data_IF_794613871477
#
_entry.id   IF_794613871477
#
_cell.length_a   1.000
_cell.length_b   1.000
_cell.length_c   1.000
_cell.angle_alpha   90.00
_cell.angle_beta   90.00
_cell.angle_gamma   90.00
#
_symmetry.space_group_name_H-M   'P 1'
#
loop_
_entity.id
_entity.type
_entity.pdbx_description
1 polymer ?
#
# COMPACT_ATOMS: atom_id res chain seq x y z
N UNK A 1 -34.64 5.64 13.21
CA UNK A 1 -34.50 5.03 14.11
C UNK A 1 -33.33 5.21 15.51
N UNK A 2 -32.98 5.48 16.48
CA UNK A 2 -32.06 5.28 17.31
C UNK A 2 -31.80 4.25 18.13
N UNK A 3 -30.57 3.43 18.10
CA UNK A 3 -30.04 2.49 18.82
C UNK A 3 -29.10 2.60 19.89
N UNK A 4 -29.06 2.19 20.70
CA UNK A 4 -27.52 2.51 21.88
C UNK A 4 -27.00 1.19 21.62
N UNK A 5 -25.84 1.64 21.70
CA UNK A 5 -24.46 1.17 21.57
C UNK A 5 -23.56 1.02 22.56
N UNK A 6 -23.80 -0.10 23.42
CA UNK A 6 -22.32 -0.19 24.30
C UNK A 6 -20.78 -1.06 23.75
N UNK A 7 -19.82 -0.59 24.65
CA UNK A 7 -18.57 -0.57 23.37
C UNK A 7 -17.61 -1.91 24.61
N UNK A 8 -17.55 -2.82 24.21
CA UNK A 8 -16.68 -3.57 25.02
C UNK A 8 -15.04 -3.02 25.23
N UNK A 9 -14.73 -3.26 26.49
CA UNK A 9 -13.21 -2.74 26.87
C UNK A 9 -13.20 -0.96 27.08
N UNK A 10 -13.80 -0.45 26.30
CA UNK A 10 -14.06 1.15 27.00
C UNK A 10 -14.78 1.26 27.89
N UNK A 11 -16.14 0.30 27.98
CA UNK A 11 -17.04 0.63 28.85
C UNK A 11 -17.97 1.91 29.06
N UNK A 12 -18.28 2.54 27.42
CA UNK A 12 -19.00 3.58 26.85
C UNK A 12 -20.23 3.18 26.24
N UNK A 13 -21.21 4.00 26.49
CA UNK A 13 -22.42 3.40 25.65
C UNK A 13 -22.99 5.48 25.29
N UNK A 14 -23.42 4.85 23.73
CA UNK A 14 -23.53 6.04 22.72
C UNK A 14 -24.83 5.55 22.10
N UNK A 15 -25.35 6.89 21.38
CA UNK A 15 -26.50 6.39 20.15
C UNK A 15 -26.44 6.63 18.78
N UNK A 16 -26.61 5.92 18.22
CA UNK A 16 -26.57 5.92 16.41
C UNK A 16 -27.66 6.03 16.12
N UNK A 17 -28.00 6.97 14.94
CA UNK A 17 -29.33 7.08 14.08
C UNK A 17 -29.03 6.59 12.83
N UNK A 18 -29.65 5.14 12.67
CA UNK A 18 -30.06 4.68 11.39
C UNK A 18 -31.39 4.59 10.72
N UNK A 19 -31.65 3.92 9.81
CA UNK A 19 -32.65 3.80 9.41
C UNK A 19 -32.87 2.03 9.29
N UNK A 20 -34.27 1.39 9.80
CA UNK A 20 -34.93 0.42 9.97
C UNK A 20 -33.82 -1.17 8.63
N UNK A 21 -33.81 -0.57 7.34
CA UNK A 21 -34.18 -1.00 6.08
C UNK A 21 -32.47 -1.31 6.30
N UNK A 22 -31.87 -0.17 6.49
CA UNK A 22 -30.16 -0.61 6.57
C UNK A 22 -29.58 -1.77 6.76
N UNK A 23 -28.52 -2.28 5.72
CA UNK A 23 -27.39 -2.85 6.39
C UNK A 23 -26.82 -2.99 7.74
N UNK A 24 -26.36 -3.91 8.34
CA UNK A 24 -25.29 -4.12 9.39
C UNK A 24 -24.19 -3.03 8.89
N UNK A 25 -23.17 -3.49 7.74
CA UNK A 25 -22.33 -2.89 7.63
C UNK A 25 -22.39 -1.37 7.39
N UNK A 26 -23.96 -1.01 6.84
CA UNK A 26 -23.99 0.45 7.18
C UNK A 26 -24.08 1.06 8.62
N UNK A 27 -24.66 0.26 9.49
CA UNK A 27 -24.51 0.61 11.02
C UNK A 27 -22.85 0.79 11.67
N UNK A 28 -22.11 -0.51 11.26
CA UNK A 28 -20.44 -0.68 10.93
C UNK A 28 -20.10 0.94 10.48
N UNK A 29 -20.41 1.44 9.72
CA UNK A 29 -19.79 2.32 8.86
C UNK A 29 -19.81 3.41 10.11
N UNK A 30 -21.74 3.80 10.68
CA UNK A 30 -21.73 5.33 11.07
C UNK A 30 -21.18 4.69 13.08
N UNK A 31 -20.88 3.86 13.25
CA UNK A 31 -20.14 3.39 14.60
C UNK A 31 -19.04 3.82 14.50
N UNK A 32 -18.44 3.33 13.55
CA UNK A 32 -17.25 3.17 13.32
C UNK A 32 -16.83 5.27 13.12
N UNK A 33 -17.23 5.68 12.53
CA UNK A 33 -17.67 7.50 12.19
C UNK A 33 -17.28 7.99 13.74
N UNK A 34 -18.29 7.21 14.44
CA UNK A 34 -18.30 7.94 16.11
C UNK A 34 -16.68 7.87 17.22
N UNK A 35 -16.78 6.33 17.13
CA UNK A 35 -15.53 5.75 17.58
C UNK A 35 -14.12 6.40 16.96
N UNK A 36 -14.02 6.94 15.72
CA UNK A 36 -12.92 7.67 15.39
C UNK A 36 -12.68 8.69 15.23
N UNK A 37 -11.29 9.04 16.43
CA UNK A 37 -10.56 10.45 16.08
C UNK A 37 -10.00 10.65 15.22
N UNK A 38 -9.15 12.31 15.02
CA UNK A 38 -8.52 12.62 14.53
C UNK A 38 -7.04 11.56 14.18
N UNK A 39 -7.08 11.06 15.56
CA UNK A 39 -5.61 10.05 16.19
C UNK A 39 -5.53 9.27 15.62
N UNK A 40 -7.05 8.34 16.10
CA UNK A 40 -7.27 7.17 15.92
C UNK A 40 -8.24 6.94 15.02
N UNK A 41 -8.02 6.52 13.63
CA UNK A 41 -9.27 5.77 12.81
C UNK A 41 -10.31 4.30 12.78
N UNK A 42 -11.14 4.11 12.97
CA UNK A 42 -11.85 2.80 13.70
C UNK A 42 -11.69 1.94 12.07
N UNK A 43 -11.66 0.78 11.30
CA UNK A 43 -12.04 0.49 10.09
C UNK A 43 -13.51 -0.07 10.24
N UNK A 44 -14.62 0.67 9.53
CA UNK A 44 -15.73 -0.18 9.91
C UNK A 44 -15.52 -1.82 9.97
N UNK A 45 -15.09 -2.28 8.86
CA UNK A 45 -14.87 -3.54 8.61
C UNK A 45 -14.63 -4.42 9.50
N UNK A 46 -14.22 -4.11 10.67
CA UNK A 46 -13.05 -4.51 11.52
C UNK A 46 -13.78 -4.85 12.91
N UNK A 47 -14.99 -4.06 12.86
CA UNK A 47 -15.94 -3.88 14.04
C UNK A 47 -16.77 -5.67 14.35
N UNK A 48 -16.63 -5.90 15.33
CA UNK A 48 -17.78 -7.08 15.09
C UNK A 48 -18.73 -6.73 16.15
N UNK A 49 -20.16 -7.12 15.80
CA UNK A 49 -21.91 -6.49 16.52
C UNK A 49 -22.00 -7.72 16.60
N UNK A 50 -22.63 -7.41 18.12
CA UNK A 50 -23.74 -7.96 18.94
C UNK A 50 -24.75 -7.74 18.98
N UNK A 51 -26.40 -8.40 18.69
CA UNK A 51 -27.65 -8.20 19.72
C UNK A 51 -27.10 -8.09 21.55
N UNK A 52 -27.47 -7.19 21.79
CA UNK A 52 -27.65 -6.94 23.35
C UNK A 52 -28.82 -7.95 23.82
N UNK A 53 -28.99 -9.02 23.22
CA UNK A 53 -30.01 -10.07 24.45
C UNK A 53 -29.30 -11.36 24.26
N UNK A 54 -29.31 -11.89 24.74
CA UNK A 54 -28.68 -13.54 24.89
C UNK A 54 -29.28 -14.25 24.18
N UNK A 55 -28.90 -15.16 22.98
CA UNK A 55 -28.79 -16.25 22.33
C UNK A 55 -30.14 -17.26 22.75
N UNK A 56 -31.36 -16.49 22.14
CA UNK A 56 -32.76 -17.31 22.43
C UNK A 56 -33.76 -16.27 23.29
N UNK A 57 -32.79 -15.02 24.03
CA UNK A 57 -33.92 -14.67 24.72
C UNK A 57 -34.57 -13.70 23.66
N UNK A 58 -35.33 -12.58 24.36
CA UNK A 58 -36.35 -11.73 23.48
C UNK A 58 -36.25 -10.08 24.52
N UNK A 59 -35.69 -10.05 25.53
CA UNK A 59 -35.13 -9.30 26.94
C UNK A 59 -33.85 -8.43 25.81
N UNK A 60 -33.81 -7.40 25.91
CA UNK A 60 -32.66 -6.38 25.68
C UNK A 60 -31.74 -6.12 26.93
N UNK A 61 -30.78 -5.72 26.90
CA UNK A 61 -29.94 -5.18 27.94
C UNK A 61 -30.42 -4.19 28.57
N UNK A 62 -30.35 -3.97 30.03
CA UNK A 62 -30.57 -2.68 30.40
C UNK A 62 -29.24 -1.59 30.93
N UNK A 63 -29.49 -0.30 30.57
CA UNK A 63 -28.47 0.57 30.83
C UNK A 63 -28.62 1.11 32.15
N UNK A 64 -27.90 0.04 33.48
CA UNK A 64 -28.01 0.65 34.38
C UNK A 64 -26.36 0.82 35.14
N UNK A 65 -26.08 0.80 36.18
CA UNK A 65 -24.99 0.85 36.62
C UNK A 65 -24.04 -0.09 36.49
N UNK A 66 -24.92 -1.41 36.84
CA UNK A 66 -24.25 -2.68 36.18
C UNK A 66 -23.17 -2.81 34.80
N UNK A 67 -23.70 -2.15 33.89
CA UNK A 67 -23.54 -2.14 32.32
C UNK A 67 -22.20 -2.07 32.27
N UNK A 68 -21.64 -1.10 32.78
CA UNK A 68 -20.37 -0.35 32.58
C UNK A 68 -19.54 -1.04 32.83
N UNK A 69 -19.58 -2.03 34.02
CA UNK A 69 -18.51 -3.11 34.66
C UNK A 69 -18.62 -4.33 33.42
N UNK A 70 -19.86 -4.81 33.13
CA UNK A 70 -19.93 -5.44 32.56
C UNK A 70 -19.23 -5.61 31.00
N UNK A 71 -19.39 -4.31 30.38
CA UNK A 71 -18.76 -4.01 29.08
C UNK A 71 -17.12 -3.88 29.11
N UNK A 72 -16.49 -3.49 30.30
CA UNK A 72 -15.17 -3.58 30.50
C UNK A 72 -14.49 -5.29 30.63
N UNK A 73 -15.46 -6.40 31.12
CA UNK A 73 -15.14 -7.19 31.36
C UNK A 73 -14.64 -8.27 30.09
N UNK A 74 -15.07 -7.86 28.98
CA UNK A 74 -14.37 -8.45 27.67
C UNK A 74 -15.35 -8.59 26.68
N UNK A 75 -15.32 -9.29 25.38
CA UNK A 75 -16.52 -10.14 24.87
C UNK A 75 -17.04 -11.17 25.34
N UNK A 76 -18.19 -11.22 25.69
CA UNK A 76 -19.29 -12.81 26.03
C UNK A 76 -19.40 -13.04 24.58
N UNK A 77 -19.27 -14.67 24.51
CA UNK A 77 -19.91 -15.94 23.56
C UNK A 77 -21.41 -16.00 23.63
N UNK A 78 -22.30 -15.23 24.50
CA UNK A 78 -23.52 -15.81 24.69
C UNK A 78 -24.67 -14.88 24.23
N UNK A 79 -23.78 -13.84 23.32
CA UNK A 79 -24.68 -12.62 22.46
C UNK A 79 -24.42 -13.31 20.66
N UNK A 80 -25.38 -13.02 20.26
CA UNK A 80 -25.53 -13.07 18.79
C UNK A 80 -24.75 -12.70 17.72
N UNK A 81 -23.86 -12.90 17.44
CA UNK A 81 -23.32 -11.68 16.00
C UNK A 81 -23.79 -11.65 14.64
N UNK A 82 -23.68 -9.98 14.62
CA UNK A 82 -24.63 -9.60 13.70
C UNK A 82 -24.06 -9.78 12.54
N UNK A 83 -24.39 -10.31 10.99
CA UNK A 83 -23.88 -10.48 10.33
C UNK A 83 -24.02 -9.35 8.94
N UNK A 84 -22.74 -8.79 8.46
CA UNK A 84 -22.39 -7.32 7.87
C UNK A 84 -23.25 -7.58 6.76
N UNK A 85 -23.94 -8.25 6.33
CA UNK A 85 -24.47 -8.47 4.74
C UNK A 85 -26.30 -8.83 5.06
N UNK A 86 -26.57 -8.83 6.23
CA UNK A 86 -28.06 -8.77 6.77
C UNK A 86 -28.44 -7.32 7.06
N UNK A 87 -29.69 -7.21 6.77
CA UNK A 87 -30.39 -6.22 7.05
C UNK A 87 -30.73 -5.85 8.30
N UNK A 88 -31.03 -4.86 9.12
CA UNK A 88 -31.63 -4.54 10.65
C UNK A 88 -32.83 -5.24 10.79
N UNK A 89 -33.62 -4.81 9.82
CA UNK A 89 -34.97 -5.01 9.66
C UNK A 89 -35.58 -7.09 9.50
N UNK A 90 -34.54 -7.62 9.37
CA UNK A 90 -34.37 -9.19 9.25
C UNK A 90 -34.82 -9.53 10.65
N UNK A 91 -35.98 -10.54 10.54
CA UNK A 91 -36.52 -10.92 12.37
C UNK A 91 -35.79 -11.74 13.01
N UNK A 92 -34.62 -12.35 12.35
CA UNK A 92 -33.64 -12.65 13.91
C UNK A 92 -32.66 -11.91 14.19
N UNK A 93 -33.01 -10.44 13.65
CA UNK A 93 -32.06 -9.36 13.67
C UNK A 93 -33.03 -8.36 14.82
N UNK A 94 -33.70 -7.11 14.53
CA UNK A 94 -34.34 -6.06 14.64
C UNK A 94 -35.72 -6.85 15.05
N UNK A 95 -36.15 -7.32 13.54
CA UNK A 95 -37.65 -7.00 13.19
C UNK A 95 -38.21 -5.83 12.53
N UNK A 96 -39.35 -6.45 11.69
CA UNK A 96 -39.96 -5.22 11.02
C UNK A 96 -40.79 -4.37 11.81
N UNK A 97 -41.02 -4.73 13.02
CA UNK A 97 -41.96 -3.49 13.80
C UNK A 97 -41.08 -3.43 15.32
N UNK A 98 -39.90 -3.33 15.01
CA UNK A 98 -38.82 -3.01 15.55
C UNK A 98 -38.69 -1.25 16.47
N UNK A 99 -39.21 -0.81 18.07
CA UNK A 99 -38.48 -0.13 18.36
C UNK A 99 -37.86 0.26 19.72
N UNK A 100 -37.48 0.71 19.57
CA UNK A 100 -35.83 1.19 20.58
C UNK A 100 -36.84 1.28 22.37
N UNK A 101 -36.86 0.37 22.98
CA UNK A 101 -37.19 0.64 24.62
C UNK A 101 -36.39 1.93 24.83
N UNK A 102 -36.32 2.97 26.33
CA UNK A 102 -36.28 3.48 27.03
C UNK A 102 -34.78 2.77 28.08
N UNK A 103 -33.64 3.06 28.02
CA UNK A 103 -32.80 2.57 28.67
C UNK A 103 -32.14 1.55 28.06
N UNK A 104 -32.71 0.86 26.96
CA UNK A 104 -31.97 -0.47 26.54
C UNK A 104 -30.85 0.38 25.96
N UNK A 105 -29.76 -1.20 25.62
CA UNK A 105 -28.87 -1.21 24.68
C UNK A 105 -28.93 -1.97 23.88
N UNK A 106 -29.71 -1.88 22.71
CA UNK A 106 -29.55 -3.02 21.55
C UNK A 106 -28.40 -3.75 21.01
N UNK A 107 -27.24 -3.28 20.87
CA UNK A 107 -25.66 -3.64 20.31
C UNK A 107 -24.95 -3.40 21.15
N UNK A 108 -23.71 -4.19 21.09
CA UNK A 108 -22.79 -4.32 21.82
C UNK A 108 -21.68 -4.36 20.87
N UNK A 109 -20.71 -3.58 20.84
CA UNK A 109 -19.93 -3.37 19.91
C UNK A 109 -18.14 -4.30 20.31
N UNK A 110 -17.37 -5.15 19.91
CA UNK A 110 -16.88 -5.58 20.05
C UNK A 110 -16.06 -4.99 19.15
N UNK A 111 -14.94 -3.88 19.91
CA UNK A 111 -13.75 -3.95 19.18
C UNK A 111 -12.75 -5.16 18.77
N UNK A 112 -11.33 -4.80 18.05
CA UNK A 112 -11.21 -5.98 17.89
C UNK A 112 -9.84 -6.74 19.56
N UNK A 113 -10.34 -7.67 19.84
CA UNK A 113 -9.61 -8.10 21.15
C UNK A 113 -8.36 -7.51 21.20
N UNK A 114 -8.20 -7.01 22.05
CA UNK A 114 -6.80 -6.21 23.05
C UNK A 114 -6.24 -5.53 21.54
N UNK A 115 -6.26 -4.88 21.68
CA UNK A 115 -5.42 -3.75 21.72
C UNK A 115 -4.01 -3.41 22.07
N UNK A 116 -3.18 -5.06 22.05
CA UNK A 116 -1.41 -5.17 21.33
C UNK A 116 -2.06 -5.48 19.74
N UNK A 117 -3.38 -4.52 18.89
CA UNK A 117 -2.66 -3.85 18.35
C UNK A 117 -1.93 -3.55 17.70
N UNK A 118 -0.97 -3.64 16.95
CA UNK A 118 -0.21 -3.13 15.72
C UNK A 118 -1.44 -1.97 15.92
N UNK A 119 -0.85 -1.10 16.66
CA UNK A 119 -1.37 0.50 16.56
C UNK A 119 -0.24 0.93 15.82
N UNK A 120 -1.28 0.32 14.51
CA UNK A 120 -0.34 1.06 13.32
C UNK A 120 -0.85 2.48 13.24
N UNK A 121 -0.17 3.73 14.16
CA UNK A 121 -0.40 4.77 14.46
C UNK A 121 1.24 5.07 13.76
N UNK A 122 0.98 5.86 13.26
CA UNK A 122 2.41 6.45 12.63
C UNK A 122 2.89 7.32 13.59
N UNK A 123 3.97 6.27 13.91
CA UNK A 123 5.00 7.63 15.62
C UNK A 123 5.99 7.86 14.75
N UNK A 124 6.37 8.43 13.18
CA UNK A 124 6.89 9.36 12.64
C UNK A 124 8.32 7.48 12.17
N UNK A 125 8.08 6.44 12.54
CA UNK A 125 9.39 5.79 12.10
C UNK A 125 9.50 5.69 10.56
N UNK A 126 8.14 5.28 10.29
CA UNK A 126 8.09 5.67 8.38
C UNK A 126 9.36 6.56 7.68
N UNK A 127 8.95 8.07 8.45
CA UNK A 127 9.50 9.34 8.28
C UNK A 127 11.36 9.17 8.37
N UNK A 128 11.89 8.08 9.37
CA UNK A 128 12.77 8.16 10.46
C UNK A 128 13.36 6.92 9.41
N UNK A 129 12.60 5.74 8.82
CA UNK A 129 13.37 4.83 7.64
C UNK A 129 13.27 6.01 6.12
N UNK A 130 12.81 6.57 5.85
CA UNK A 130 13.03 7.02 4.74
C UNK A 130 14.33 8.25 4.87
N UNK A 131 14.31 8.93 5.74
CA UNK A 131 15.99 10.14 6.12
C UNK A 131 17.11 9.12 6.14
N UNK A 132 16.80 8.25 6.76
CA UNK A 132 18.06 7.11 6.96
C UNK A 132 18.45 6.50 5.56
N UNK A 133 16.97 6.08 5.09
CA UNK A 133 17.15 5.69 3.33
C UNK A 133 17.92 6.68 2.65
N UNK A 134 17.26 7.77 2.80
CA UNK A 134 17.91 9.00 2.01
C UNK A 134 19.77 9.23 2.22
N UNK A 135 19.73 8.81 3.27
CA UNK A 135 21.41 8.77 3.86
C UNK A 135 22.18 7.96 3.60
N UNK A 136 21.65 6.76 2.82
CA UNK A 136 22.07 5.96 2.39
C UNK A 136 22.14 5.94 0.63
N UNK A 137 22.09 6.97 0.23
CA UNK A 137 22.63 7.63 -1.15
C UNK A 137 23.73 7.47 -1.65
N UNK A 138 24.38 7.21 -2.47
CA UNK A 138 25.59 7.08 -2.78
C UNK A 138 26.21 7.69 -3.39
N UNK A 139 26.89 8.38 -3.07
CA UNK A 139 27.92 9.80 -3.66
C UNK A 139 28.43 9.68 -4.77
N UNK A 140 28.61 10.48 -6.18
CA UNK A 140 28.78 10.52 -7.40
C UNK A 140 30.01 9.31 -7.67
N UNK A 141 31.30 9.38 -7.08
CA UNK A 141 32.03 8.33 -7.06
C UNK A 141 31.84 7.14 -6.27
N UNK A 142 30.91 7.01 -5.77
CA UNK A 142 30.24 5.48 -5.85
C UNK A 142 29.46 5.06 -5.90
N UNK A 143 29.03 5.46 -7.37
CA UNK A 143 28.19 4.65 -8.20
C UNK A 143 28.52 3.63 -8.89
N UNK A 144 28.30 2.71 -8.88
CA UNK A 144 28.34 0.94 -9.31
C UNK A 144 28.37 1.20 -10.91
N UNK A 145 29.85 0.37 -11.20
CA UNK A 145 30.08 0.05 -13.01
C UNK A 145 28.80 -0.80 -13.36
N UNK A 146 28.91 -0.72 -14.38
CA UNK A 146 27.48 -1.22 -15.82
C UNK A 146 27.59 -2.73 -15.06
N UNK A 147 28.87 -3.27 -14.97
CA UNK A 147 28.71 -4.94 -14.27
C UNK A 147 28.68 -5.31 -12.90
N UNK A 148 28.38 -4.37 -12.04
CA UNK A 148 27.86 -4.51 -11.10
C UNK A 148 26.47 -4.18 -10.51
N UNK A 149 25.41 -3.53 -11.90
CA UNK A 149 24.42 -3.00 -11.59
C UNK A 149 23.19 -3.53 -11.56
N UNK A 150 23.46 -5.13 -12.02
CA UNK A 150 22.70 -6.08 -11.91
C UNK A 150 22.67 -6.75 -10.46
N UNK A 151 23.46 -7.38 -9.93
CA UNK A 151 23.88 -7.55 -8.53
C UNK A 151 23.29 -6.51 -7.12
N UNK A 152 23.83 -5.37 -7.82
CA UNK A 152 23.27 -4.10 -6.88
C UNK A 152 21.70 -3.57 -6.73
N UNK A 153 20.93 -3.93 -7.92
CA UNK A 153 19.84 -3.98 -7.53
C UNK A 153 18.72 -5.23 -6.87
N UNK A 154 19.98 -6.23 -7.20
CA UNK A 154 19.06 -7.53 -5.99
C UNK A 154 19.79 -7.46 -4.91
N UNK A 155 21.11 -6.28 -4.04
CA UNK A 155 21.37 -6.86 -3.14
C UNK A 155 20.38 -6.11 -1.77
N UNK A 156 20.33 -6.34 -0.60
CA UNK A 156 19.45 -6.05 0.85
C UNK A 156 19.29 -4.87 0.81
N UNK A 157 18.38 -4.20 1.59
CA UNK A 157 18.09 -2.51 1.76
C UNK A 157 18.99 -2.49 2.77
N UNK A 158 20.05 -1.17 2.77
CA UNK A 158 21.00 -1.08 4.10
C UNK A 158 19.94 -0.61 4.78
N UNK A 159 19.12 0.07 4.83
CA UNK A 159 18.23 0.11 5.94
C UNK A 159 16.97 -0.73 5.63
N UNK A 160 16.47 -1.50 6.50
CA UNK A 160 15.20 -2.38 6.38
C UNK A 160 13.69 -2.21 6.61
N UNK A 161 12.56 -1.86 5.75
CA UNK A 161 11.67 -1.62 6.36
C UNK A 161 11.23 -2.51 7.17
N UNK A 162 10.94 -1.99 8.43
CA UNK A 162 10.13 -2.14 9.68
C UNK A 162 8.52 -1.99 9.90
N UNK A 163 8.32 -4.16 9.94
CA UNK A 163 6.83 -4.30 9.87
C UNK A 163 6.32 -4.94 11.20
N UNK A 164 5.52 -5.38 11.87
CA UNK A 164 4.85 -5.84 12.52
C UNK A 164 4.64 -7.67 12.48
N UNK A 165 5.29 -8.42 13.12
CA UNK A 165 5.25 -9.75 12.88
C UNK A 165 4.15 -10.40 11.74
N UNK A 166 2.90 -10.18 11.74
CA UNK A 166 1.89 -10.89 12.00
C UNK A 166 1.84 -10.61 10.61
N UNK A 167 1.92 -9.01 9.93
CA UNK A 167 1.74 -8.21 8.81
C UNK A 167 2.75 -9.01 7.87
N UNK A 168 4.01 -9.70 8.41
CA UNK A 168 4.86 -10.04 7.53
C UNK A 168 4.16 -11.80 7.19
N UNK A 169 4.12 -11.92 8.22
CA UNK A 169 3.50 -13.66 8.10
C UNK A 169 2.19 -13.70 7.12
N UNK A 170 1.28 -12.64 7.31
CA UNK A 170 0.08 -12.56 5.83
C UNK A 170 1.00 -12.02 4.67
N UNK A 171 1.87 -11.56 4.52
CA UNK A 171 2.22 -10.88 3.62
C UNK A 171 2.87 -12.58 2.67
N UNK A 172 3.90 -13.02 3.54
CA UNK A 172 4.89 -14.05 2.94
C UNK A 172 3.64 -15.27 2.89
N UNK A 173 2.54 -15.43 3.16
CA UNK A 173 2.22 -17.04 3.09
C UNK A 173 0.63 -16.39 1.81
N UNK A 174 1.03 -14.62 1.20
CA UNK A 174 0.38 -15.10 -0.20
C UNK A 174 1.12 -14.79 -1.22
N UNK A 175 2.16 -15.42 -1.04
CA UNK A 175 3.55 -15.61 -1.97
C UNK A 175 2.68 -17.31 -2.78
N UNK A 176 2.66 -17.16 -3.97
CA UNK A 176 2.81 -18.43 -4.74
C UNK A 176 3.64 -19.32 -4.23
N UNK A 177 5.14 -18.71 -4.25
CA UNK A 177 6.04 -19.49 -3.37
C UNK A 177 7.17 -18.70 -2.69
N UNK A 178 6.76 -19.33 -1.39
CA UNK A 178 7.46 -18.43 -0.02
C UNK A 178 8.86 -17.84 -0.36
N UNK A 179 9.34 -16.63 0.06
CA UNK A 179 10.52 -16.82 -0.20
C UNK A 179 11.17 -15.74 0.78
N UNK A 180 11.36 -16.04 2.16
CA UNK A 180 11.79 -15.59 3.34
C UNK A 180 13.15 -14.59 3.32
N UNK A 181 14.09 -15.50 1.66
CA UNK A 181 15.31 -14.70 1.72
C UNK A 181 14.75 -13.20 1.66
N UNK A 182 13.82 -13.12 0.27
CA UNK A 182 13.35 -12.33 -0.03
C UNK A 182 12.94 -11.31 0.58
N UNK A 183 12.06 -11.56 1.96
CA UNK A 183 11.41 -10.79 2.44
C UNK A 183 12.48 -10.27 3.59
N UNK A 184 13.76 -10.59 3.70
CA UNK A 184 14.74 -10.44 4.69
C UNK A 184 15.37 -9.14 4.00
N UNK A 185 15.55 -9.30 2.61
CA UNK A 185 16.18 -8.53 2.06
C UNK A 185 15.51 -6.80 1.96
N UNK A 186 14.41 -6.69 2.31
CA UNK A 186 13.71 -5.86 2.00
C UNK A 186 13.62 -4.96 3.82
N UNK A 187 12.37 -6.29 4.34
CA UNK A 187 12.07 -5.83 5.69
C UNK A 187 12.99 -6.12 6.95
N UNK A 188 12.85 -5.45 8.38
CA UNK A 188 12.64 -6.50 9.33
C UNK A 188 11.70 -6.30 10.50
N UNK A 189 11.53 -7.46 11.36
CA UNK A 189 10.72 -7.99 11.96
C UNK A 189 10.61 -6.77 13.55
N UNK A 190 9.58 -5.64 13.55
CA UNK A 190 10.26 -4.63 14.73
C UNK A 190 8.00 -4.44 14.49
N UNK A 191 7.88 -5.25 16.41
CA UNK A 191 6.64 -5.02 16.10
C UNK A 191 6.20 -3.66 16.92
N UNK A 192 7.34 -2.76 17.40
CA UNK A 192 7.03 -1.10 18.10
C UNK A 192 7.44 -0.11 16.98
N UNK A 193 8.31 -0.80 15.88
CA UNK A 193 8.90 0.68 15.03
C UNK A 193 8.08 0.21 14.00
N UNK A 194 7.03 0.28 13.47
CA UNK A 194 6.66 -0.04 11.91
C UNK A 194 6.12 0.87 11.65
N UNK A 195 6.98 0.70 10.04
CA UNK A 195 6.50 1.55 8.96
C UNK A 195 5.08 2.00 8.90
N UNK A 196 4.29 2.27 9.67
CA UNK A 196 2.95 2.17 8.92
C UNK A 196 2.25 3.10 7.98
N UNK A 197 3.17 4.13 7.41
CA UNK A 197 2.92 4.95 6.05
C UNK A 197 2.96 4.38 5.42
N UNK A 198 4.10 3.58 5.41
CA UNK A 198 4.75 3.01 4.06
C UNK A 198 3.96 1.61 3.74
N UNK A 199 3.39 1.10 4.69
CA UNK A 199 2.15 -0.11 4.58
C UNK A 199 1.22 0.14 4.12
N UNK A 200 0.19 1.72 4.66
CA UNK A 200 -0.80 2.36 3.96
C UNK A 200 -0.23 2.19 2.47
N UNK A 201 0.46 3.58 2.05
CA UNK A 201 0.48 3.87 1.12
C UNK A 201 1.73 3.39 -0.48
N UNK A 202 2.04 2.08 0.33
CA UNK A 202 3.09 1.62 -0.77
C UNK A 202 2.69 -0.11 -0.27
N UNK A 203 3.25 -0.26 0.73
CA UNK A 203 2.73 -2.12 1.34
C UNK A 203 1.31 -2.52 0.39
N UNK A 204 0.34 -1.96 1.29
CA UNK A 204 -1.30 -2.34 0.79
C UNK A 204 -1.40 -2.34 -1.12
N UNK A 205 -0.92 -1.87 -1.75
CA UNK A 205 -1.13 -1.41 -3.14
C UNK A 205 -0.15 -2.53 -3.55
N UNK A 206 0.71 -3.16 -3.13
CA UNK A 206 2.08 -4.23 -3.73
C UNK A 206 1.16 -5.63 -3.72
N UNK A 207 1.15 -5.63 -2.32
CA UNK A 207 0.25 -6.86 -1.68
C UNK A 207 -1.00 -7.27 -2.42
N UNK A 208 -2.18 -6.12 -2.33
CA UNK A 208 -3.24 -6.61 -2.49
C UNK A 208 -4.14 -5.73 -4.02
N UNK A 209 -3.24 -6.08 -5.04
CA UNK A 209 -3.19 -4.97 -6.52
C UNK A 209 -4.73 -5.93 -7.10
N UNK A 210 -5.37 -4.53 -7.60
CA UNK A 210 -6.69 -5.01 -8.51
C UNK A 210 -5.91 -5.68 -9.69
N UNK A 211 -6.82 -6.45 -9.92
CA UNK A 211 -6.45 -7.40 -11.45
C UNK A 211 -6.77 -5.96 -12.30
N UNK A 212 -6.03 -5.46 -13.42
CA UNK A 212 -5.79 -4.55 -14.23
C UNK A 212 -6.98 -4.40 -15.44
N UNK A 213 -7.65 -5.61 -15.57
CA UNK A 213 -7.71 -6.08 -16.54
C UNK A 213 -7.31 -6.14 -18.11
N UNK A 214 -7.20 -5.69 -19.19
CA UNK A 214 -6.68 -6.49 -20.17
C UNK A 214 -5.92 -5.25 -21.55
N UNK A 215 -6.27 -3.91 -21.13
CA UNK A 215 -5.76 -2.61 -21.44
C UNK A 215 -4.73 -2.16 -21.19
N UNK A 216 -3.62 -1.30 -22.35
CA UNK A 216 -2.63 -0.52 -22.03
C UNK A 216 -3.19 0.66 -20.51
N UNK A 217 -4.33 1.52 -21.09
CA UNK A 217 -4.71 2.12 -20.00
C UNK A 217 -5.27 1.57 -18.31
N UNK A 218 -5.49 0.77 -18.49
CA UNK A 218 -5.93 -0.29 -17.48
C UNK A 218 -4.64 -0.40 -16.68
N UNK A 219 -3.71 -0.30 -16.96
CA UNK A 219 -2.42 -1.15 -16.12
C UNK A 219 -1.62 0.02 -15.57
N UNK A 220 -2.16 1.03 -16.26
CA UNK A 220 -1.27 2.22 -16.34
C UNK A 220 -1.57 2.94 -14.69
N UNK A 221 -2.49 2.34 -13.45
CA UNK A 221 -2.59 2.43 -12.36
C UNK A 221 -2.07 1.26 -11.71
N UNK A 222 -1.97 0.39 -11.88
CA UNK A 222 -1.05 -0.89 -11.50
C UNK A 222 0.79 -0.46 -11.54
N UNK A 223 1.26 0.06 -12.60
CA UNK A 223 2.40 0.19 -12.81
C UNK A 223 2.56 1.67 -11.72
N UNK A 224 1.91 2.44 -11.77
CA UNK A 224 1.64 3.28 -10.84
C UNK A 224 2.08 3.30 -9.65
N UNK A 225 1.26 2.09 -9.06
CA UNK A 225 1.16 1.65 -7.74
C UNK A 225 2.64 0.96 -7.42
N UNK A 226 3.25 0.26 -8.55
CA UNK A 226 4.88 -0.24 -8.29
C UNK A 226 5.93 0.32 -8.42
N UNK A 227 5.89 1.28 -9.31
CA UNK A 227 6.71 1.97 -9.41
C UNK A 227 6.83 3.70 -9.38
N UNK A 228 5.89 4.35 -10.04
CA UNK A 228 5.79 5.51 -9.44
C UNK A 228 5.38 6.42 -8.22
N UNK A 229 4.61 5.60 -7.41
CA UNK A 229 4.61 6.06 -5.97
C UNK A 229 5.61 5.12 -4.98
N UNK A 230 6.43 4.63 -5.52
CA UNK A 230 7.82 3.96 -4.45
C UNK A 230 8.53 5.06 -4.67
N UNK A 231 8.79 5.72 -6.23
CA UNK A 231 9.75 6.78 -6.05
C UNK A 231 9.60 7.90 -5.96
N UNK A 232 8.05 8.27 -5.70
CA UNK A 232 7.64 9.72 -5.04
C UNK A 232 7.35 9.40 -3.65
N UNK A 233 7.48 8.24 -2.89
CA UNK A 233 7.51 8.32 -1.51
C UNK A 233 8.71 8.78 -1.33
N UNK A 234 9.68 7.74 -1.17
CA UNK A 234 11.04 7.66 -1.22
C UNK A 234 11.87 9.13 -1.77
N UNK A 235 11.44 9.77 -2.74
CA UNK A 235 11.96 11.01 -3.29
C UNK A 235 11.47 12.28 -3.42
N UNK A 236 10.38 12.35 -2.78
CA UNK A 236 9.37 13.45 -2.93
C UNK A 236 9.26 14.74 -2.34
N UNK A 237 10.77 15.20 -2.06
CA UNK A 237 11.43 16.11 -1.76
C UNK A 237 12.76 16.22 -2.94
N UNK A 238 13.00 15.58 -3.87
CA UNK A 238 14.02 16.17 -4.66
C UNK A 238 13.75 15.26 -5.90
N UNK A 239 12.42 14.86 -6.22
CA UNK A 239 12.00 14.04 -7.25
C UNK A 239 10.72 14.62 -7.78
N UNK A 240 10.07 14.39 -9.43
CA UNK A 240 8.76 14.59 -9.20
C UNK A 240 8.67 13.24 -10.82
N UNK A 241 7.67 12.68 -10.80
CA UNK A 241 6.98 11.87 -11.70
C UNK A 241 6.22 12.98 -12.62
N UNK A 242 6.52 12.44 -13.86
CA UNK A 242 5.64 12.65 -15.05
C UNK A 242 5.31 11.98 -16.23
N UNK A 243 3.86 11.70 -16.60
CA UNK A 243 3.48 11.30 -17.68
C UNK A 243 3.29 11.76 -18.59
N UNK A 244 3.24 11.22 -20.38
CA UNK A 244 3.28 11.83 -21.12
C UNK A 244 3.77 13.04 -21.61
N UNK A 245 5.21 13.47 -21.18
CA UNK A 245 5.90 14.83 -21.30
C UNK A 245 6.84 14.59 -22.22
N UNK A 246 7.05 15.99 -23.11
CA UNK A 246 7.73 16.17 -24.18
C UNK A 246 9.23 16.80 -23.47
N UNK A 247 9.36 16.61 -22.52
CA UNK A 247 10.47 17.02 -21.55
C UNK A 247 11.70 16.57 -21.70
N UNK A 248 12.06 15.75 -22.15
CA UNK A 248 13.39 14.59 -22.56
C UNK A 248 13.36 13.86 -23.93
N UNK A 249 11.97 14.74 -24.40
CA UNK A 249 12.02 14.19 -26.19
C UNK A 249 12.69 14.33 -27.28
N UNK A 250 13.27 13.60 -28.09
CA UNK A 250 13.66 14.33 -29.53
C UNK A 250 12.80 15.24 -30.41
N UNK A 251 11.72 14.87 -30.60
CA UNK A 251 10.97 15.67 -31.01
C UNK A 251 8.90 15.64 -30.67
N UNK A 252 8.30 16.43 -31.11
CA UNK A 252 6.58 16.45 -29.70
C UNK A 252 6.06 15.28 -29.88
N UNK A 253 5.98 13.86 -31.02
CA UNK A 253 5.09 12.60 -30.78
C UNK A 253 5.82 11.79 -29.79
N UNK A 254 7.61 11.75 -30.09
CA UNK A 254 8.20 10.85 -29.06
C UNK A 254 8.55 10.68 -27.61
N UNK A 255 6.73 11.28 -27.09
CA UNK A 255 7.10 11.07 -25.77
C UNK A 255 7.23 9.79 -24.75
N UNK A 256 8.43 9.47 -23.31
CA UNK A 256 7.68 8.24 -22.72
C UNK A 256 6.59 8.44 -22.13
N UNK A 257 6.09 7.00 -21.81
CA UNK A 257 4.71 7.25 -20.96
C UNK A 257 5.00 7.64 -19.82
N UNK A 258 6.63 7.53 -19.31
CA UNK A 258 6.77 8.00 -18.01
C UNK A 258 8.10 8.33 -17.64
N UNK A 259 8.28 9.85 -16.73
CA UNK A 259 9.91 9.47 -16.86
C UNK A 259 9.86 10.35 -15.10
N UNK A 260 11.06 10.00 -14.38
CA UNK A 260 11.18 10.73 -13.08
C UNK A 260 12.10 11.80 -13.13
N UNK A 261 12.12 13.04 -12.75
CA UNK A 261 12.89 13.79 -12.74
C UNK A 261 13.45 14.81 -11.92
N UNK A 262 14.91 14.32 -11.35
CA UNK A 262 15.57 14.92 -10.28
C UNK A 262 16.22 15.98 -10.72
N UNK A 263 16.31 17.48 -9.85
CA UNK A 263 16.75 18.86 -10.40
C UNK A 263 16.91 19.11 -11.80
N UNK A 264 15.67 19.00 -12.37
CA UNK A 264 15.23 18.69 -13.59
C UNK A 264 15.82 17.76 -14.76
N UNK A 265 16.13 17.24 -13.84
CA UNK A 265 17.32 15.80 -15.23
C UNK A 265 16.83 15.00 -15.21
N UNK A 266 16.06 13.96 -15.99
CA UNK A 266 15.67 12.90 -16.16
C UNK A 266 16.29 11.55 -15.92
N UNK A 267 16.29 10.88 -15.15
CA UNK A 267 17.41 10.13 -14.33
C UNK A 267 16.83 8.40 -14.96
N UNK A 268 15.35 8.52 -14.95
CA UNK A 268 14.79 7.44 -15.24
C UNK A 268 13.01 7.31 -15.90
N UNK A 269 13.58 6.49 -16.83
CA UNK A 269 12.31 6.57 -17.83
C UNK A 269 11.44 5.40 -17.97
N UNK A 270 10.91 5.43 -18.90
CA UNK A 270 9.35 4.61 -18.82
C UNK A 270 8.69 4.29 -20.31
N UNK A 271 8.85 3.16 -20.93
CA UNK A 271 7.79 2.57 -21.72
C UNK A 271 6.45 1.28 -21.60
N UNK A 272 5.13 1.81 -21.96
CA UNK A 272 4.29 0.58 -21.16
C UNK A 272 3.44 0.31 -22.74
N UNK A 273 3.41 -1.02 -22.72
CA UNK A 273 2.17 -1.54 -23.90
C UNK A 273 0.92 -2.47 -23.59
N UNK A 274 0.25 -2.35 -24.37
CA UNK A 274 -0.93 -3.60 -23.86
C UNK A 274 -0.62 -4.89 -23.44
N UNK A 275 -1.52 -5.21 -22.52
CA UNK A 275 -0.95 -6.95 -22.43
C UNK A 275 -1.22 -7.13 -23.66
N UNK A 276 -0.18 -8.41 -24.28
CA UNK A 276 0.05 -9.48 -25.60
C UNK A 276 0.71 -8.71 -26.68
N UNK A 277 1.39 -7.53 -26.73
CA UNK A 277 2.52 -7.10 -27.48
C UNK A 277 3.50 -7.42 -26.62
N UNK A 278 4.82 -7.73 -28.02
CA UNK A 278 5.67 -8.22 -27.60
C UNK A 278 6.42 -6.94 -26.81
N UNK A 279 7.12 -7.51 -25.60
CA UNK A 279 7.81 -6.81 -24.40
C UNK A 279 9.65 -5.68 -25.33
N UNK A 280 9.81 -6.26 -26.80
CA UNK A 280 10.80 -5.58 -27.65
C UNK A 280 10.08 -4.54 -28.21
N UNK A 281 9.06 -4.18 -28.23
CA UNK A 281 8.71 -2.95 -29.16
C UNK A 281 8.27 -1.52 -27.75
N UNK A 282 8.24 -1.91 -26.46
CA UNK A 282 8.79 -0.78 -25.29
C UNK A 282 10.27 -0.72 -24.92
N UNK A 283 10.82 -1.72 -24.95
CA UNK A 283 12.02 -1.35 -24.91
C UNK A 283 13.02 -0.59 -25.95
N UNK A 284 12.35 -1.01 -27.55
CA UNK A 284 12.86 -0.30 -28.78
C UNK A 284 12.77 1.14 -28.51
N UNK A 285 11.28 1.73 -28.32
CA UNK A 285 10.91 2.71 -28.03
C UNK A 285 11.65 3.19 -26.56
N UNK A 286 11.98 2.90 -25.87
CA UNK A 286 12.64 3.33 -24.84
C UNK A 286 14.23 3.99 -25.17
N UNK A 287 14.72 3.20 -26.55
CA UNK A 287 16.03 3.60 -26.72
C UNK A 287 15.85 5.24 -27.94
N UNK A 288 14.86 4.89 -28.72
CA UNK A 288 14.78 5.33 -30.26
C UNK A 288 13.93 7.00 -29.85
N UNK A 289 13.20 6.74 -28.28
CA UNK A 289 12.54 7.71 -27.83
C UNK A 289 13.92 8.59 -27.30
N UNK A 290 15.58 8.07 -26.60
CA UNK A 290 15.77 8.87 -25.68
C UNK A 290 16.73 9.60 -26.71
N UNK A 291 17.18 10.87 -26.79
CA UNK A 291 18.31 11.61 -26.99
C UNK A 291 19.38 11.87 -25.90
N UNK A 292 20.77 11.32 -26.15
CA UNK A 292 21.47 11.45 -25.03
C UNK A 292 21.83 12.85 -24.68
N UNK A 293 21.49 13.57 -24.01
CA UNK A 293 22.09 15.00 -23.23
C UNK A 293 22.34 14.98 -21.93
N UNK A 294 23.44 13.75 -21.41
CA UNK A 294 23.39 13.93 -20.11
C UNK A 294 24.86 13.65 -19.67
N UNK A 295 25.41 14.53 -20.79
CA UNK A 295 27.04 14.50 -20.98
C UNK A 295 28.04 13.35 -20.85
N UNK A 296 28.78 13.57 -19.81
CA UNK A 296 29.41 12.40 -19.57
C UNK A 296 28.47 11.38 -18.11
N UNK A 297 27.05 11.37 -18.12
CA UNK A 297 26.77 10.76 -16.77
C UNK A 297 27.12 8.93 -17.60
N UNK A 298 27.36 8.12 -16.36
CA UNK A 298 27.68 7.01 -16.76
C UNK A 298 26.59 6.26 -17.63
N UNK A 299 25.49 6.28 -16.76
CA UNK A 299 24.20 5.92 -17.40
C UNK A 299 22.92 6.23 -16.97
N UNK A 300 22.07 6.01 -17.67
CA UNK A 300 20.29 6.18 -16.96
C UNK A 300 19.65 4.87 -16.61
N UNK A 301 18.65 5.25 -15.91
CA UNK A 301 17.75 4.10 -15.48
C UNK A 301 16.85 3.97 -16.32
N UNK A 302 15.92 2.87 -17.08
CA UNK A 302 14.55 2.70 -17.62
C UNK A 302 13.65 1.66 -16.96
N UNK A 303 12.37 1.28 -17.30
CA UNK A 303 11.44 0.41 -17.86
C UNK A 303 11.09 0.09 -18.93
N UNK A 304 10.67 -1.12 -19.30
CA UNK A 304 9.90 -1.59 -20.50
C UNK A 304 8.43 -2.52 -19.98
N UNK A 305 7.26 -2.02 -19.66
CA UNK A 305 6.32 -3.23 -19.12
C UNK A 305 5.23 -3.22 -20.32
N UNK A 306 4.74 -5.04 -20.15
CA UNK A 306 3.74 -5.28 -20.78
C UNK A 306 2.74 -6.05 -20.32
N UNK A 307 1.60 -5.43 -20.16
CA UNK A 307 1.00 -6.36 -18.62
C UNK A 307 1.59 -6.59 -17.56
N UNK A 308 1.73 -7.41 -16.96
CA UNK A 308 2.43 -8.00 -16.19
C UNK A 308 3.77 -8.41 -15.93
N UNK A 309 4.38 -8.35 -17.41
CA UNK A 309 5.77 -8.42 -17.31
C UNK A 309 6.80 -7.17 -17.33
N UNK A 310 7.44 -6.88 -16.44
CA UNK A 310 8.58 -5.21 -16.26
C UNK A 310 10.07 -6.08 -16.64
N UNK A 311 10.29 -5.47 -17.20
CA UNK A 311 11.95 -5.40 -17.16
C UNK A 311 12.80 -3.80 -16.53
N UNK A 312 13.53 -4.31 -15.83
CA UNK A 312 14.32 -2.64 -16.29
C UNK A 312 16.02 -2.96 -16.98
N UNK A 313 16.31 -1.50 -16.75
CA UNK A 313 17.25 -1.66 -17.88
C UNK A 313 18.43 -0.40 -17.37
N UNK A 314 19.38 -0.47 -17.67
CA UNK A 314 20.64 0.68 -17.96
C UNK A 314 20.27 0.95 -19.26
N UNK A 315 20.55 2.53 -19.07
CA UNK A 315 20.79 3.09 -20.56
C UNK A 315 21.96 3.65 -20.77
N UNK A 316 22.63 3.67 -22.01
CA UNK A 316 24.26 3.83 -21.53
C UNK A 316 24.42 4.45 -23.17
N UNK A 317 25.41 5.68 -23.08
CA UNK A 317 25.37 5.84 -24.41
C UNK A 317 26.76 5.35 -24.99
N UNK A 318 26.50 5.18 -27.02
CA UNK A 318 27.36 4.13 -27.24
C UNK A 318 27.70 5.00 -28.93
N UNK A 319 28.72 6.02 -28.69
CA UNK A 319 28.95 6.40 -29.42
C UNK A 319 27.92 7.76 -29.66
N UNK A 320 27.07 7.66 -31.09
CA UNK A 320 26.53 9.23 -30.96
C UNK A 320 24.99 8.52 -31.12
N UNK A 321 24.50 7.23 -30.71
CA UNK A 321 23.74 6.54 -29.92
C UNK A 321 23.56 6.37 -28.90
N UNK A 322 22.09 5.43 -28.03
CA UNK A 322 21.75 4.98 -27.13
C UNK A 322 21.71 3.24 -27.08
N UNK A 323 22.35 2.78 -25.67
CA UNK A 323 21.49 1.12 -26.06
C UNK A 323 21.16 1.07 -24.45
N UNK A 324 20.21 -0.06 -24.40
CA UNK A 324 19.23 -0.42 -22.94
C UNK A 324 19.90 -2.02 -22.96
N UNK A 325 20.61 -2.34 -21.55
CA UNK A 325 20.74 -2.87 -21.21
C UNK A 325 20.46 -3.88 -20.18
N UNK A 326 19.71 -4.77 -20.19
CA UNK A 326 18.68 -5.67 -19.11
C UNK A 326 19.07 -6.22 -18.25
N UNK A 327 18.68 -5.23 -16.49
CA UNK A 327 19.18 -5.70 -15.54
C UNK A 327 19.07 -6.63 -14.69
N UNK A 328 17.08 -6.79 -15.08
CA UNK A 328 16.21 -7.87 -14.43
C UNK A 328 14.97 -8.21 -14.84
N UNK A 329 14.35 -8.80 -14.67
CA UNK A 329 12.75 -9.33 -15.50
C UNK A 329 11.91 -9.54 -14.30
N UNK A 330 10.96 -9.20 -14.05
CA UNK A 330 10.16 -8.92 -12.94
C UNK A 330 8.78 -9.40 -13.32
N UNK A 331 7.82 -10.61 -12.97
CA UNK A 331 6.61 -11.38 -12.83
C UNK A 331 5.86 -10.30 -11.71
N UNK A 332 4.80 -9.11 -12.55
CA UNK A 332 4.05 -8.66 -11.58
C UNK A 332 3.10 -9.42 -11.30
N UNK A 333 2.83 -10.45 -11.77
CA UNK A 333 1.03 -11.60 -11.51
C UNK A 333 1.47 -11.84 -10.18
N UNK A 334 2.41 -12.13 -9.89
CA UNK A 334 2.60 -12.91 -8.71
C UNK A 334 2.77 -11.85 -7.90
N UNK A 335 2.98 -12.18 -5.97
CA UNK A 335 3.61 -11.23 -4.77
C UNK A 335 5.08 -11.19 -4.90
N UNK A 336 5.60 -11.76 -4.91
CA UNK A 336 7.30 -12.37 -5.38
C UNK A 336 8.13 -11.44 -6.06
N UNK A 337 7.01 -11.00 -7.46
CA UNK A 337 7.62 -10.60 -8.50
C UNK A 337 7.73 -9.31 -8.24
N UNK A 338 6.64 -8.86 -7.12
CA UNK A 338 6.23 -7.33 -7.15
C UNK A 338 7.17 -6.34 -5.73
N UNK A 339 7.37 -7.51 -5.14
CA UNK A 339 8.59 -7.62 -3.89
C UNK A 339 9.90 -7.29 -4.91
N UNK A 340 9.99 -8.12 -5.26
CA UNK A 340 11.80 -8.12 -6.30
C UNK A 340 11.82 -7.06 -7.02
N UNK A 341 10.37 -6.66 -7.89
CA UNK A 341 10.31 -5.28 -8.44
C UNK A 341 10.58 -3.53 -7.63
N UNK A 342 9.86 -3.70 -6.08
CA UNK A 342 10.19 -3.01 -5.09
C UNK A 342 11.59 -2.38 -4.81
N UNK A 343 12.28 -4.11 -4.61
CA UNK A 343 13.99 -3.94 -4.15
C UNK A 343 14.69 -3.11 -4.58
N UNK A 344 14.65 -3.63 -6.34
CA UNK A 344 15.14 -3.21 -7.12
C UNK A 344 14.98 -1.40 -7.51
N UNK A 345 13.71 -1.14 -7.36
CA UNK A 345 13.35 0.51 -7.68
C UNK A 345 13.91 0.95 -6.12
N UNK A 346 13.58 0.48 -5.22
CA UNK A 346 14.36 0.82 -4.05
C UNK A 346 16.04 1.39 -3.86
N UNK A 347 16.75 -0.27 -4.89
CA UNK A 347 18.28 0.26 -4.92
C UNK A 347 18.86 1.65 -5.98
N UNK A 348 17.77 1.52 -6.90
CA UNK A 348 17.85 2.42 -7.91
C UNK A 348 17.70 3.74 -7.63
N UNK A 349 16.62 3.98 -6.68
CA UNK A 349 16.03 5.20 -6.18
C UNK A 349 18.03 5.67 -5.32
N UNK A 350 18.28 4.99 -4.63
CA UNK A 350 19.66 5.40 -3.86
C UNK A 350 20.29 6.03 -5.10
N UNK A 351 20.40 5.92 -6.43
CA UNK A 351 21.58 6.18 -7.49
C UNK A 351 21.03 7.32 -8.11
N UNK A 352 19.86 7.62 -8.34
CA UNK A 352 19.04 8.09 -8.91
C UNK A 352 19.60 9.73 -8.58
N UNK A 353 19.88 10.79 -7.75
CA UNK A 353 19.80 11.42 -7.02
C UNK A 353 21.45 12.40 -7.82
N UNK A 354 22.80 10.95 -7.34
CA UNK A 354 23.45 10.93 -7.92
C UNK A 354 23.91 11.43 -9.07
N UNK A 355 23.31 10.59 -10.03
CA UNK A 355 23.20 10.50 -10.91
C UNK A 355 22.49 11.62 -12.05
N UNK A 356 21.39 12.50 -11.31
CA UNK A 356 21.36 13.70 -11.80
C UNK A 356 22.09 14.53 -11.23
N UNK A 357 22.97 14.53 -10.63
CA UNK A 357 24.80 15.37 -10.07
C UNK A 357 25.34 15.29 -11.11
N UNK A 358 25.87 15.00 -11.45
CA UNK A 358 26.75 14.61 -12.93
C UNK A 358 26.17 14.56 -14.06
N UNK A 359 24.77 15.02 -14.55
CA UNK A 359 24.33 15.61 -15.66
C UNK A 359 24.63 16.52 -15.20
N UNK A 360 24.56 18.13 -17.29
CA UNK A 360 25.47 19.62 -17.28
C UNK A 360 24.07 19.66 -16.96
#
# INVERSE_FOLDING_TARGET
MKLRCGVYGEGSVFSVEITLDAKVSALQEKIAGILSTEQHTVPPRLLTLYLARKKGETTWMKHDHTVIDFLRSGTSTEYEEMRSSSRLKKKELLGSSFTPGDEEIQVLVALPPDQAAVTMVDRGWTAKWVNEFRKNQLAPHQLPRLGELADFIDNELPGKITLHQEIYNTWITKMTSQSPELMAKLFKIDNLKQCVNFLFRIGSRIVYATDPGDTKKSFISFWDDLIRNVLNFVLHDIGKSVRNSSRSASTGSNRPDYLFIVDSVCVFCGEEKAPGEQLETPRRELVEKLVWSYGDAPYLFGYAAVGYEARLYVITRVHDDVDAMELGVFDLKHLEGRFRLLLAILNVARLLRSLASVCP
#
